data_IF_876459347015
#
_entry.id   IF_876459347015
#
_cell.length_a   1.000
_cell.length_b   1.000
_cell.length_c   1.000
_cell.angle_alpha   90.00
_cell.angle_beta   90.00
_cell.angle_gamma   90.00
#
_symmetry.space_group_name_H-M   'P 1'
#
loop_
_entity.id
_entity.type
_entity.pdbx_description
1 polymer ?
#
# COMPACT_ATOMS: atom_id res chain seq x y z
N UNK A 1 54.60 16.47 -75.54
CA UNK A 1 54.81 17.59 -76.05
C UNK A 1 53.29 18.86 -75.88
N UNK A 2 53.82 20.10 -75.27
CA UNK A 2 52.91 20.90 -75.06
C UNK A 2 51.81 20.61 -74.85
N UNK A 3 50.96 21.84 -73.81
CA UNK A 3 51.45 23.26 -72.77
C UNK A 3 50.26 23.03 -71.64
N UNK A 4 50.96 23.57 -70.62
CA UNK A 4 50.65 24.82 -69.64
C UNK A 4 49.13 25.68 -70.08
N UNK A 5 48.23 26.08 -69.20
CA UNK A 5 48.64 27.08 -68.32
C UNK A 5 47.37 27.20 -67.83
N UNK A 6 47.46 26.85 -66.17
CA UNK A 6 47.12 28.50 -65.48
C UNK A 6 45.41 28.79 -65.08
N UNK A 7 44.56 28.78 -64.37
CA UNK A 7 44.93 29.89 -63.00
C UNK A 7 43.44 29.60 -62.16
N UNK A 8 43.86 29.31 -60.85
CA UNK A 8 44.00 30.40 -59.34
C UNK A 8 43.65 29.59 -58.52
N UNK A 9 44.55 30.17 -57.33
CA UNK A 9 43.46 30.30 -55.81
C UNK A 9 44.01 29.11 -54.51
N UNK A 10 45.09 29.00 -54.44
CA UNK A 10 45.08 28.40 -53.26
C UNK A 10 44.67 29.50 -51.86
N UNK A 11 43.97 29.00 -50.67
CA UNK A 11 44.03 29.43 -49.67
C UNK A 11 43.43 28.41 -48.96
N UNK A 12 44.09 27.35 -47.76
CA UNK A 12 43.94 27.36 -46.12
C UNK A 12 42.86 26.33 -45.58
N UNK A 13 43.05 24.78 -45.71
CA UNK A 13 42.86 23.80 -44.07
C UNK A 13 42.25 24.42 -43.42
N UNK A 14 41.40 23.90 -42.33
CA UNK A 14 41.19 23.16 -41.44
C UNK A 14 40.34 22.38 -41.18
N UNK A 15 40.71 21.22 -40.63
CA UNK A 15 40.11 19.86 -40.11
C UNK A 15 39.27 20.23 -39.01
N UNK A 16 37.59 19.82 -39.37
CA UNK A 16 37.16 19.66 -37.68
C UNK A 16 36.86 18.50 -37.39
N UNK A 17 36.46 17.82 -35.92
CA UNK A 17 36.37 16.43 -36.14
C UNK A 17 34.94 16.16 -36.13
N UNK A 18 34.06 15.44 -36.32
CA UNK A 18 32.37 14.88 -36.12
C UNK A 18 32.38 14.49 -34.38
N UNK A 19 31.91 15.11 -34.02
CA UNK A 19 31.48 14.45 -32.77
C UNK A 19 29.89 15.79 -32.42
N UNK A 20 28.91 15.03 -32.49
CA UNK A 20 27.33 15.60 -32.24
C UNK A 20 26.49 14.65 -31.63
N UNK A 21 26.17 14.05 -30.89
CA UNK A 21 25.30 13.71 -29.53
C UNK A 21 24.03 13.80 -30.75
N UNK A 22 22.92 12.74 -30.69
CA UNK A 22 21.55 12.81 -30.88
C UNK A 22 20.71 13.10 -29.85
N UNK A 23 19.97 13.67 -29.58
CA UNK A 23 18.55 13.61 -29.07
C UNK A 23 18.02 12.71 -28.81
N UNK A 24 17.38 12.07 -27.56
CA UNK A 24 16.63 10.87 -27.01
C UNK A 24 15.04 11.61 -26.82
N UNK A 25 14.10 11.97 -27.74
CA UNK A 25 12.75 11.80 -27.03
C UNK A 25 12.23 10.80 -27.07
N UNK A 26 12.06 10.38 -25.47
CA UNK A 26 11.20 9.45 -25.20
C UNK A 26 10.13 10.01 -25.19
N UNK A 27 8.74 9.52 -25.84
CA UNK A 27 7.45 9.62 -25.86
C UNK A 27 6.94 9.30 -24.87
N UNK A 28 6.27 10.41 -24.16
CA UNK A 28 5.21 10.12 -22.76
C UNK A 28 4.20 10.78 -22.86
N UNK A 29 3.45 11.22 -23.68
CA UNK A 29 2.65 12.08 -23.71
C UNK A 29 0.96 11.37 -24.57
N UNK A 30 0.24 10.63 -23.94
CA UNK A 30 -0.81 10.50 -23.92
C UNK A 30 -1.90 10.20 -22.73
N UNK A 31 -1.86 11.32 -21.72
CA UNK A 31 -3.12 11.27 -21.06
C UNK A 31 -4.25 12.02 -21.87
N UNK A 32 -5.31 10.80 -21.78
CA UNK A 32 -6.96 10.95 -22.46
C UNK A 32 -7.43 11.78 -21.21
N UNK A 33 -7.86 12.66 -21.47
CA UNK A 33 -9.28 13.72 -20.51
C UNK A 33 -10.03 12.66 -19.64
N UNK A 34 -10.37 12.92 -18.31
CA UNK A 34 -11.54 12.49 -18.15
C UNK A 34 -12.79 13.28 -18.64
N UNK A 35 -13.66 12.84 -18.25
CA UNK A 35 -14.96 13.49 -18.65
C UNK A 35 -15.39 15.22 -18.33
N UNK A 36 -15.11 15.99 -18.56
CA UNK A 36 -15.44 17.20 -18.38
C UNK A 36 -17.06 17.10 -17.35
N UNK A 37 -16.69 17.35 -16.20
CA UNK A 37 -17.99 17.81 -15.16
C UNK A 37 -17.70 17.23 -13.81
N UNK A 38 -16.00 17.15 -13.63
CA UNK A 38 -15.94 16.24 -12.30
C UNK A 38 -14.45 17.41 -11.64
N UNK A 39 -14.83 18.95 -12.57
CA UNK A 39 -13.55 19.87 -11.47
C UNK A 39 -14.91 20.83 -10.72
N UNK A 40 -14.94 19.88 -9.39
CA UNK A 40 -15.25 20.89 -8.19
C UNK A 40 -13.94 21.54 -8.08
N UNK A 41 -14.20 22.96 -7.70
CA UNK A 41 -13.38 23.94 -6.82
C UNK A 41 -12.79 23.42 -6.25
N UNK A 42 -11.42 23.31 -6.07
CA UNK A 42 -10.22 23.07 -5.17
C UNK A 42 -10.32 24.33 -4.45
N UNK A 43 -11.32 25.46 -3.53
CA UNK A 43 -10.88 26.24 -2.91
C UNK A 43 -12.07 25.84 -1.84
N UNK A 44 -10.51 25.77 -0.79
CA UNK A 44 -10.61 25.58 0.63
C UNK A 44 -10.32 24.76 1.64
N UNK A 45 -9.59 23.26 0.97
CA UNK A 45 -9.15 22.16 1.93
C UNK A 45 -7.72 22.46 2.49
N UNK A 46 -7.39 22.89 3.66
CA UNK A 46 -6.40 22.96 4.31
C UNK A 46 -5.76 21.29 4.45
N UNK A 47 -4.17 21.57 3.30
CA UNK A 47 -3.56 19.92 3.69
C UNK A 47 -2.68 20.66 4.42
N UNK A 48 -2.70 20.37 5.43
CA UNK A 48 -1.95 21.27 6.38
C UNK A 48 -1.40 20.79 7.98
N UNK A 49 -2.38 19.56 8.56
CA UNK A 49 -2.11 19.07 9.93
C UNK A 49 -0.54 18.94 10.46
N UNK A 50 0.22 18.36 9.12
CA UNK A 50 1.53 18.32 9.76
C UNK A 50 2.22 18.91 8.72
N UNK A 51 1.86 18.89 7.44
CA UNK A 51 2.89 19.33 6.54
C UNK A 51 4.18 20.58 6.86
N UNK A 52 4.04 21.31 7.33
CA UNK A 52 5.16 22.53 7.75
C UNK A 52 6.19 21.93 8.68
N UNK A 53 5.73 20.86 9.48
CA UNK A 53 6.62 20.02 10.54
C UNK A 53 7.70 19.06 9.98
N UNK A 54 6.83 18.17 9.18
CA UNK A 54 7.60 17.65 7.68
C UNK A 54 8.90 18.15 7.04
N UNK A 55 8.72 19.25 6.70
CA UNK A 55 9.85 20.06 5.76
C UNK A 55 10.99 20.21 6.46
N UNK A 56 12.25 19.16 6.20
CA UNK A 56 13.58 19.36 6.69
C UNK A 56 13.69 21.35 7.28
N UNK A 57 14.90 21.26 8.16
CA UNK A 57 14.75 22.59 8.76
C UNK A 57 16.30 22.19 9.77
N UNK A 58 16.74 23.68 9.90
CA UNK A 58 17.52 23.90 10.77
C UNK A 58 17.19 23.26 12.14
N UNK A 59 16.05 24.19 12.42
CA UNK A 59 15.33 23.15 14.02
C UNK A 59 14.05 22.86 13.52
N UNK A 60 14.45 21.21 13.84
CA UNK A 60 13.46 20.22 12.91
C UNK A 60 11.90 20.41 13.23
N UNK A 61 12.02 20.44 14.84
CA UNK A 61 10.56 20.66 15.90
C UNK A 61 9.63 22.34 15.66
N UNK A 62 10.71 23.23 14.84
CA UNK A 62 10.37 24.34 15.17
C UNK A 62 8.63 24.85 14.38
N UNK A 63 7.93 23.30 13.57
CA UNK A 63 6.81 23.80 12.79
C UNK A 63 5.87 22.25 13.72
N UNK A 64 6.15 21.90 14.36
CA UNK A 64 5.73 20.36 15.24
C UNK A 64 4.71 20.64 16.28
N UNK A 65 3.79 19.86 16.55
CA UNK A 65 2.84 20.03 18.02
C UNK A 65 3.96 20.10 18.74
N UNK A 66 3.32 20.75 19.91
CA UNK A 66 4.03 21.24 21.10
C UNK A 66 4.44 19.86 21.75
N UNK A 67 3.33 18.84 21.73
CA UNK A 67 3.68 17.66 22.54
C UNK A 67 4.43 16.91 21.89
N UNK A 68 5.09 17.29 20.27
CA UNK A 68 5.98 15.59 19.69
C UNK A 68 6.78 15.48 20.15
N UNK A 69 7.27 14.09 19.78
CA UNK A 69 8.64 13.34 20.39
C UNK A 69 9.57 13.87 18.86
N UNK A 70 11.06 13.84 19.38
CA UNK A 70 11.74 13.68 18.00
C UNK A 70 12.76 12.45 17.61
N UNK A 71 12.75 11.61 16.61
CA UNK A 71 13.30 10.91 16.05
C UNK A 71 14.99 11.12 15.34
N UNK A 72 15.62 11.31 15.92
CA UNK A 72 16.99 11.45 15.29
C UNK A 72 18.16 11.20 15.39
N UNK A 73 18.31 10.01 14.57
CA UNK A 73 19.36 8.79 14.89
C UNK A 73 20.72 9.11 15.26
N UNK A 74 21.26 10.43 14.41
CA UNK A 74 22.82 10.71 14.95
C UNK A 74 22.52 12.05 16.22
N UNK A 75 21.70 12.25 17.06
CA UNK A 75 21.38 12.84 18.45
C UNK A 75 22.01 14.11 18.30
N UNK A 76 22.01 14.59 17.56
CA UNK A 76 22.52 16.08 17.15
C UNK A 76 21.47 16.94 17.92
N UNK A 77 20.00 17.09 17.57
CA UNK A 77 18.98 17.73 17.79
C UNK A 77 18.31 17.65 19.32
N UNK A 78 19.01 17.68 20.35
CA UNK A 78 19.08 17.57 21.70
C UNK A 78 18.14 18.94 22.44
N UNK A 79 16.98 19.02 22.98
CA UNK A 79 16.58 20.15 22.93
C UNK A 79 16.06 19.84 24.65
N UNK A 80 15.85 20.44 25.65
CA UNK A 80 14.83 20.38 27.10
C UNK A 80 13.31 20.45 26.75
N UNK A 81 13.30 20.94 25.94
CA UNK A 81 11.57 21.40 25.29
C UNK A 81 10.43 20.54 24.84
N UNK A 82 11.75 19.26 24.07
CA UNK A 82 11.00 17.97 23.71
C UNK A 82 11.62 16.82 23.63
N UNK A 83 11.32 15.64 23.99
CA UNK A 83 12.26 14.71 24.26
C UNK A 83 12.61 14.08 22.48
N UNK A 84 13.98 14.00 22.50
CA UNK A 84 14.68 12.72 21.27
C UNK A 84 15.10 12.04 21.71
N UNK A 85 15.04 10.69 20.79
CA UNK A 85 15.30 9.49 20.54
C UNK A 85 15.87 8.82 19.54
N UNK A 86 17.05 7.88 19.56
CA UNK A 86 17.75 7.87 18.27
C UNK A 86 17.45 6.39 17.32
N UNK A 87 16.04 6.03 18.19
CA UNK A 87 15.36 5.22 17.01
C UNK A 87 13.90 5.35 16.72
N UNK A 88 13.46 4.62 16.14
CA UNK A 88 11.84 4.81 15.89
C UNK A 88 11.23 4.28 17.03
N UNK A 89 11.74 3.06 17.38
CA UNK A 89 10.74 2.16 18.17
C UNK A 89 10.92 2.55 20.04
N UNK A 90 12.27 2.97 19.95
CA UNK A 90 12.49 3.87 21.39
C UNK A 90 11.44 5.00 21.62
N UNK A 91 11.32 5.97 20.69
CA UNK A 91 10.26 6.69 20.85
C UNK A 91 8.53 6.36 20.76
N UNK A 92 8.46 5.58 19.73
CA UNK A 92 7.17 4.30 20.28
C UNK A 92 7.02 3.75 21.62
N UNK A 93 8.05 3.43 21.91
CA UNK A 93 7.93 2.98 23.67
C UNK A 93 7.65 3.85 24.70
N UNK A 94 7.98 5.17 24.53
CA UNK A 94 7.94 6.26 25.33
C UNK A 94 6.58 6.70 25.19
N UNK A 95 6.05 6.59 24.39
CA UNK A 95 4.29 6.97 24.25
C UNK A 95 3.86 5.71 25.57
N UNK A 96 2.95 6.73 26.50
CA UNK A 96 1.87 6.09 27.79
C UNK A 96 0.60 5.50 27.02
N UNK A 97 0.50 4.62 27.65
CA UNK A 97 -1.02 3.99 27.38
C UNK A 97 -2.45 4.70 27.95
N UNK A 98 -2.88 5.87 27.47
CA UNK A 98 -3.95 6.88 27.84
C UNK A 98 -4.39 6.67 26.56
N UNK A 99 -5.58 8.15 26.72
CA UNK A 99 -6.36 8.68 25.30
C UNK A 99 -5.65 9.82 24.56
N UNK A 100 -4.78 10.22 25.39
CA UNK A 100 -4.17 11.47 24.67
C UNK A 100 -3.51 11.21 23.18
N UNK A 101 -3.94 12.25 22.20
CA UNK A 101 -3.00 12.03 20.90
C UNK A 101 -1.82 12.46 21.44
N UNK A 102 -0.62 11.70 20.36
CA UNK A 102 0.91 11.99 20.18
C UNK A 102 1.45 12.14 18.65
N UNK A 103 2.42 12.73 18.64
CA UNK A 103 3.11 13.21 17.30
C UNK A 103 4.48 13.05 17.49
N UNK A 104 4.92 11.74 16.69
CA UNK A 104 6.58 11.61 16.11
C UNK A 104 6.80 11.94 15.15
N UNK A 105 7.90 13.04 14.92
CA UNK A 105 9.15 13.25 14.34
C UNK A 105 9.62 12.32 13.71
N UNK A 106 9.49 11.98 12.66
CA UNK A 106 11.07 10.92 11.91
C UNK A 106 11.86 12.10 11.10
N UNK A 107 13.28 12.27 11.33
CA UNK A 107 13.97 12.70 10.65
C UNK A 107 14.38 11.66 9.15
N UNK A 108 14.53 12.75 8.23
CA UNK A 108 15.81 11.53 7.40
C UNK A 108 16.21 10.58 7.64
N UNK A 109 16.60 9.89 6.70
CA UNK A 109 17.66 8.42 7.21
C UNK A 109 16.25 7.23 6.54
N UNK A 110 17.70 6.02 6.50
CA UNK A 110 17.28 4.64 6.72
C UNK A 110 17.13 4.13 8.15
N UNK A 111 16.08 3.34 8.64
CA UNK A 111 15.76 2.70 9.69
C UNK A 111 16.38 1.47 9.96
N UNK A 112 16.79 0.48 10.38
CA UNK A 112 17.07 -0.85 10.28
C UNK A 112 16.02 -1.27 11.55
N UNK A 113 14.95 -1.21 11.30
CA UNK A 113 14.46 -1.92 12.69
C UNK A 113 12.80 -2.63 12.43
N UNK A 114 12.71 -3.35 13.05
CA UNK A 114 11.09 -3.84 13.14
C UNK A 114 10.23 -2.82 13.84
N UNK A 115 9.46 -1.95 14.16
CA UNK A 115 8.35 -1.18 14.49
C UNK A 115 7.02 -2.06 15.05
N UNK A 116 7.24 -1.89 16.51
CA UNK A 116 5.78 -2.65 17.41
C UNK A 116 4.86 -1.47 17.76
N UNK A 117 4.05 -0.75 17.87
CA UNK A 117 3.15 0.05 17.67
C UNK A 117 2.06 -1.18 19.02
N UNK A 118 2.50 -0.85 20.15
CA UNK A 118 1.06 -1.97 21.26
C UNK A 118 0.90 -0.84 21.87
N UNK A 119 0.60 0.67 21.39
CA UNK A 119 0.11 1.72 22.83
C UNK A 119 -1.06 1.89 22.29
N UNK A 120 -1.75 2.26 23.18
CA UNK A 120 -3.22 2.23 22.66
C UNK A 120 -3.76 3.38 22.74
N UNK A 121 -2.75 4.50 22.99
CA UNK A 121 -2.95 6.22 22.87
C UNK A 121 -3.04 6.21 21.20
N UNK A 122 -3.69 7.14 20.76
CA UNK A 122 -3.85 8.05 19.74
C UNK A 122 -2.65 8.38 18.69
N UNK A 123 -1.79 7.81 18.09
CA UNK A 123 -0.33 7.96 17.88
C UNK A 123 -0.40 8.10 16.50
N UNK A 124 0.06 9.53 16.04
CA UNK A 124 0.61 10.04 14.20
C UNK A 124 1.90 9.79 14.54
N UNK A 125 2.67 8.69 13.40
CA UNK A 125 4.12 9.11 13.28
C UNK A 125 4.20 9.87 11.96
N UNK A 126 5.10 11.09 11.36
CA UNK A 126 4.90 11.24 10.57
C UNK A 126 7.01 11.90 9.95
N UNK A 127 7.17 11.11 8.90
CA UNK A 127 8.37 11.32 7.88
C UNK A 127 8.90 12.56 7.45
N UNK A 128 9.74 12.82 7.75
CA UNK A 128 10.67 13.90 6.81
C UNK A 128 10.57 13.86 5.22
N UNK A 129 9.65 14.49 4.81
CA UNK A 129 9.60 14.77 3.33
C UNK A 129 10.02 15.89 2.26
N UNK A 130 10.32 16.11 0.99
CA UNK A 130 10.47 17.54 0.59
C UNK A 130 8.81 18.12 0.11
N UNK A 131 7.60 17.14 0.07
CA UNK A 131 6.43 17.81 -0.30
C UNK A 131 5.70 16.65 0.61
N UNK A 132 5.03 16.57 1.15
CA UNK A 132 3.89 15.74 2.50
C UNK A 132 2.69 15.34 1.09
N UNK A 133 2.46 15.68 0.14
CA UNK A 133 1.39 15.72 -0.79
C UNK A 133 2.17 14.17 -2.20
N UNK A 134 3.46 13.94 -2.15
CA UNK A 134 4.27 13.46 -2.97
C UNK A 134 5.11 12.61 -2.11
N UNK A 135 4.18 11.50 -2.11
CA UNK A 135 5.32 9.89 -1.40
C UNK A 135 6.51 10.10 -1.98
N UNK A 136 6.54 10.07 -3.48
CA UNK A 136 8.07 9.97 -4.03
C UNK A 136 9.57 10.85 -3.74
N UNK A 137 8.71 11.82 -2.81
CA UNK A 137 9.79 12.51 -2.25
C UNK A 137 10.01 12.43 -0.57
N UNK A 138 9.51 11.11 0.16
CA UNK A 138 9.95 11.04 1.18
C UNK A 138 11.30 10.70 1.45
N UNK A 139 11.98 11.12 2.97
CA UNK A 139 13.25 11.02 3.13
C UNK A 139 13.33 9.79 4.02
N UNK A 140 12.64 9.12 4.46
CA UNK A 140 12.01 8.36 5.86
C UNK A 140 12.17 6.87 5.50
N UNK A 141 12.94 6.09 5.08
CA UNK A 141 12.73 4.72 5.13
C UNK A 141 13.15 3.63 6.29
N UNK A 142 12.38 2.92 6.56
CA UNK A 142 12.27 1.53 7.64
C UNK A 142 12.64 0.53 6.78
N UNK A 143 13.53 -0.27 7.18
CA UNK A 143 13.97 -1.85 6.67
C UNK A 143 14.03 -2.75 7.56
N UNK A 144 12.66 -3.52 7.49
CA UNK A 144 13.02 -4.68 7.98
C UNK A 144 13.41 -6.13 6.95
N UNK A 145 14.04 -7.33 7.79
CA UNK A 145 14.72 -8.38 7.25
C UNK A 145 14.34 -9.19 7.79
N UNK A 146 12.98 -9.95 7.20
CA UNK A 146 12.31 -11.45 8.35
C UNK A 146 11.41 -11.55 7.06
N UNK A 147 11.69 -13.23 7.29
CA UNK A 147 10.59 -13.53 6.04
C UNK A 147 10.16 -15.32 6.42
N UNK A 148 8.92 -16.11 6.85
CA UNK A 148 8.80 -17.55 7.16
C UNK A 148 8.80 -18.30 6.23
N UNK A 149 10.05 -18.40 5.59
CA UNK A 149 10.64 -19.50 4.87
C UNK A 149 11.13 -20.48 5.35
N UNK A 150 10.64 -21.82 5.09
CA UNK A 150 10.93 -23.08 5.52
C UNK A 150 10.63 -23.18 7.01
N UNK A 151 9.33 -22.43 7.86
CA UNK A 151 8.62 -22.76 8.91
C UNK A 151 9.90 -22.53 9.64
N UNK A 152 10.80 -21.20 9.20
CA UNK A 152 11.39 -20.44 10.30
C UNK A 152 10.90 -19.82 11.69
N UNK A 153 9.86 -19.39 11.47
CA UNK A 153 8.91 -19.03 12.55
C UNK A 153 7.32 -19.77 12.48
N UNK A 154 7.15 -19.69 13.80
CA UNK A 154 5.66 -20.51 13.99
C UNK A 154 4.63 -19.47 13.32
N UNK A 155 4.69 -18.25 13.02
CA UNK A 155 3.69 -17.45 12.10
C UNK A 155 4.13 -16.36 11.40
N UNK A 156 3.43 -15.78 10.15
CA UNK A 156 3.92 -14.98 9.53
C UNK A 156 3.82 -13.34 10.26
N UNK A 157 3.61 -13.62 11.62
CA UNK A 157 3.48 -12.14 12.09
C UNK A 157 4.75 -11.63 12.42
N UNK A 158 5.99 -12.23 13.01
CA UNK A 158 6.99 -12.46 13.19
C UNK A 158 8.24 -11.45 12.19
N UNK A 159 7.38 -11.39 11.16
CA UNK A 159 8.21 -10.83 9.83
C UNK A 159 7.89 -9.66 9.69
N UNK A 160 6.44 -8.98 10.19
CA UNK A 160 6.62 -7.77 9.70
C UNK A 160 7.44 -6.34 10.26
N UNK A 161 7.93 -5.78 8.88
CA UNK A 161 8.51 -4.04 9.38
C UNK A 161 7.61 -3.32 10.31
N UNK A 162 6.45 -3.06 10.27
CA UNK A 162 5.71 -2.41 11.12
C UNK A 162 4.24 -3.25 11.87
N UNK A 163 4.62 -3.56 13.00
CA UNK A 163 2.93 -3.92 13.73
C UNK A 163 1.84 -3.04 14.21
N UNK A 164 0.78 -2.70 14.13
CA UNK A 164 -0.38 -1.85 14.92
C UNK A 164 -1.15 -3.29 15.40
N UNK A 165 -0.85 -3.20 17.08
CA UNK A 165 -1.75 -4.37 17.54
C UNK A 165 -1.38 -4.42 18.88
N UNK A 166 -2.62 -4.44 19.70
CA UNK A 166 -2.43 -4.71 21.08
C UNK A 166 -1.36 -5.35 21.84
N UNK A 167 -0.93 -6.96 20.98
CA UNK A 167 -0.07 -7.37 21.76
C UNK A 167 0.47 -8.74 20.12
N UNK A 168 1.04 -9.58 20.04
CA UNK A 168 1.76 -10.00 19.44
C UNK A 168 0.26 -11.40 19.23
N UNK A 169 -0.33 -12.06 20.04
CA UNK A 169 -1.29 -12.70 20.15
C UNK A 169 -2.68 -12.40 19.27
N UNK A 170 -2.63 -10.82 18.95
CA UNK A 170 -3.43 -9.82 18.19
C UNK A 170 -3.35 -10.09 16.21
N UNK A 171 -2.09 -10.35 16.28
CA UNK A 171 -1.64 -10.32 14.87
C UNK A 171 -1.25 -11.60 14.30
N UNK A 172 -1.64 -12.78 15.47
CA UNK A 172 -0.90 -14.22 14.62
C UNK A 172 -2.11 -14.50 13.73
N UNK A 173 -1.43 -14.81 12.10
CA UNK A 173 -2.55 -15.20 11.22
C UNK A 173 -2.77 -16.93 11.47
N UNK A 174 -2.39 -17.57 11.74
CA UNK A 174 -2.26 -19.31 11.77
C UNK A 174 -2.27 -19.79 10.02
N UNK A 175 -2.58 -21.20 10.23
CA UNK A 175 -2.66 -21.50 8.94
C UNK A 175 -4.33 -22.46 8.64
N UNK A 176 -4.69 -22.83 7.76
CA UNK A 176 -5.85 -23.27 7.63
C UNK A 176 -7.10 -22.50 6.95
N UNK A 177 -8.52 -22.00 6.95
CA UNK A 177 -9.11 -21.47 6.69
C UNK A 177 -9.89 -20.32 7.78
N UNK A 178 -9.31 -20.92 8.69
CA UNK A 178 -10.17 -20.14 10.53
C UNK A 178 -9.17 -19.19 10.65
N UNK A 179 -7.56 -19.98 10.84
CA UNK A 179 -6.40 -19.20 11.21
C UNK A 179 -6.64 -19.12 13.00
N UNK A 180 -5.76 -18.49 13.79
CA UNK A 180 -5.61 -18.53 15.02
C UNK A 180 -6.21 -17.99 15.41
N UNK A 181 -7.40 -18.27 16.79
CA UNK A 181 -7.91 -17.68 17.57
C UNK A 181 -7.27 -16.46 17.97
N UNK A 182 -7.88 -15.02 18.24
CA UNK A 182 -7.64 -14.26 19.00
C UNK A 182 -8.10 -14.44 20.83
N UNK A 183 -7.08 -14.50 21.64
CA UNK A 183 -7.61 -15.08 23.21
C UNK A 183 -8.98 -14.22 23.59
N UNK A 184 -9.84 -14.93 23.73
CA UNK A 184 -10.81 -13.79 24.86
C UNK A 184 -9.94 -12.54 25.52
N UNK A 185 -10.57 -11.85 25.67
CA UNK A 185 -10.00 -10.55 26.49
C UNK A 185 -8.95 -9.59 26.22
N UNK A 186 -8.58 -10.14 25.07
CA UNK A 186 -7.73 -9.28 24.16
C UNK A 186 -8.15 -8.09 23.80
N UNK A 187 -7.61 -6.77 24.38
CA UNK A 187 -8.49 -5.47 24.12
C UNK A 187 -8.06 -4.90 22.74
N UNK A 188 -8.69 -4.03 22.65
CA UNK A 188 -8.71 -3.21 20.83
C UNK A 188 -7.12 -2.71 21.65
N UNK A 189 -6.53 -2.65 20.37
CA UNK A 189 -5.12 -1.48 20.34
C UNK A 189 -5.37 -0.46 20.16
N UNK A 190 -4.28 0.34 19.10
CA UNK A 190 -4.72 2.11 18.66
C UNK A 190 -5.93 1.93 18.18
N UNK A 191 -6.72 2.71 18.95
CA UNK A 191 -7.86 3.38 18.25
C UNK A 191 -7.56 4.16 17.09
N UNK A 192 -6.95 4.91 17.09
CA UNK A 192 -5.95 6.26 15.80
C UNK A 192 -4.75 5.75 15.44
N UNK A 193 -4.08 5.12 14.91
CA UNK A 193 -3.19 5.04 14.28
C UNK A 193 -2.67 5.87 13.07
N UNK A 194 -1.55 6.76 12.74
CA UNK A 194 -2.09 7.43 11.57
C UNK A 194 -0.07 7.37 11.76
N UNK A 195 -0.34 7.18 9.85
CA UNK A 195 1.43 7.23 9.92
C UNK A 195 1.47 7.98 8.48
N UNK A 196 2.88 8.57 7.70
CA UNK A 196 2.35 10.07 6.69
C UNK A 196 3.87 9.94 6.23
N UNK A 197 4.17 9.82 5.12
CA UNK A 197 5.09 10.18 4.24
C UNK A 197 6.85 9.25 4.76
N UNK A 198 6.67 7.41 4.97
CA UNK A 198 7.37 6.87 5.59
C UNK A 198 7.22 5.64 4.68
N UNK A 199 8.22 4.72 3.85
CA UNK A 199 8.26 4.28 3.45
C UNK A 199 8.96 2.78 4.32
N UNK A 200 7.85 1.98 4.28
CA UNK A 200 8.23 0.38 5.14
C UNK A 200 8.66 -0.47 4.02
N UNK A 201 9.76 -1.33 4.01
CA UNK A 201 10.33 -2.33 3.46
C UNK A 201 10.35 -3.59 4.34
N UNK A 202 10.37 -4.44 3.73
CA UNK A 202 10.62 -5.75 3.75
C UNK A 202 11.73 -6.33 3.29
N UNK A 203 13.35 -6.51 3.23
CA UNK A 203 14.04 -6.91 2.18
C UNK A 203 14.69 -8.04 2.21
N UNK A 204 14.41 -8.89 2.93
CA UNK A 204 14.48 -10.11 3.20
C UNK A 204 14.99 -11.24 2.00
N UNK A 205 14.20 -10.81 0.90
CA UNK A 205 13.66 -11.71 -0.53
C UNK A 205 13.84 -10.51 -1.01
N UNK A 206 14.77 -10.89 -2.60
CA UNK A 206 14.18 -9.95 -3.74
C UNK A 206 13.39 -10.46 -4.61
N UNK A 207 12.54 -11.55 -3.70
CA UNK A 207 11.48 -12.78 -4.91
C UNK A 207 10.41 -13.21 -3.35
N UNK A 208 9.79 -13.35 -3.85
CA UNK A 208 8.59 -14.44 -3.24
C UNK A 208 9.35 -15.99 -2.57
N UNK A 209 9.70 -15.86 -1.41
CA UNK A 209 10.31 -17.30 -0.69
C UNK A 209 9.55 -17.40 0.32
N UNK A 210 8.56 -16.61 0.69
CA UNK A 210 7.77 -17.39 1.91
C UNK A 210 6.92 -15.71 2.76
N UNK A 211 6.17 -15.75 3.35
CA UNK A 211 5.78 -14.76 3.79
C UNK A 211 6.68 -13.67 4.48
N UNK A 212 6.36 -12.33 3.85
CA UNK A 212 7.82 -11.06 4.60
C UNK A 212 6.68 -9.73 4.34
N UNK A 213 6.18 -9.28 5.77
CA UNK A 213 5.37 -8.36 6.06
C UNK A 213 6.33 -7.19 5.98
N UNK A 214 5.40 -6.48 5.15
CA UNK A 214 5.56 -4.52 5.24
C UNK A 214 5.10 -4.06 6.29
N UNK A 215 3.77 -4.44 6.77
CA UNK A 215 2.98 -4.29 7.85
C UNK A 215 2.26 -5.22 8.02
N UNK A 216 1.72 -4.77 9.45
CA UNK A 216 0.48 -5.55 10.24
C UNK A 216 -0.46 -4.82 11.00
N UNK A 217 -1.83 -4.96 10.51
CA UNK A 217 -2.59 -4.28 11.85
C UNK A 217 -3.74 -5.17 11.92
N UNK A 218 -3.95 -5.18 13.31
CA UNK A 218 -4.99 -6.70 13.76
C UNK A 218 -5.77 -5.86 15.26
N UNK A 219 -6.69 -5.37 15.70
CA UNK A 219 -7.19 -5.01 16.63
C UNK A 219 -6.97 -3.34 16.74
N UNK A 220 -6.70 -3.10 15.52
CA UNK A 220 -6.58 -1.55 15.64
C UNK A 220 -7.00 -0.29 14.39
N UNK A 221 -7.03 0.57 14.67
CA UNK A 221 -7.16 0.86 13.31
C UNK A 221 -6.35 2.27 12.58
N UNK A 222 -5.59 2.08 11.74
CA UNK A 222 -4.77 2.86 10.81
C UNK A 222 -4.91 3.58 9.82
N UNK A 223 -4.41 4.56 9.98
CA UNK A 223 -4.77 5.72 8.93
C UNK A 223 -3.01 5.37 8.31
N UNK A 224 -3.24 5.62 7.18
CA UNK A 224 -1.68 5.36 6.22
C UNK A 224 -1.90 6.29 5.11
N UNK A 225 -1.16 7.41 4.98
CA UNK A 225 -1.38 8.39 3.80
C UNK A 225 0.25 8.80 3.21
N UNK A 226 0.70 8.76 1.95
CA UNK A 226 1.72 9.15 1.69
C UNK A 226 2.59 8.34 1.25
N UNK A 227 2.83 6.78 1.98
CA UNK A 227 3.58 5.71 2.20
C UNK A 227 3.92 4.89 1.45
N UNK A 228 4.95 4.27 1.43
CA UNK A 228 5.74 2.93 0.18
C UNK A 228 5.16 1.54 1.57
N UNK A 229 4.68 0.87 0.80
CA UNK A 229 5.13 -0.68 1.50
C UNK A 229 5.56 -1.57 0.69
N UNK A 230 6.72 -2.26 0.60
CA UNK A 230 6.78 -2.93 -0.14
C UNK A 230 7.76 -4.34 0.24
N UNK A 231 6.77 -5.44 -0.06
CA UNK A 231 7.95 -6.94 0.09
C UNK A 231 7.82 -7.83 -1.80
N UNK A 232 7.47 -8.49 -1.40
CA UNK A 232 7.01 -9.94 -2.29
C UNK A 232 5.76 -10.73 -1.63
N UNK A 233 6.04 -11.91 -1.10
CA UNK A 233 4.78 -12.22 -0.24
C UNK A 233 4.38 -12.00 0.92
N UNK A 234 2.93 -12.14 0.84
CA UNK A 234 2.57 -11.44 2.13
C UNK A 234 2.57 -9.91 2.37
N UNK A 235 3.08 -8.90 1.92
CA UNK A 235 3.50 -7.83 1.70
C UNK A 235 2.36 -6.81 2.98
N UNK A 236 1.37 -7.02 2.56
CA UNK A 236 0.45 -6.38 3.89
C UNK A 236 -1.13 -6.99 4.50
N UNK A 237 -0.45 -7.19 5.68
CA UNK A 237 -1.22 -8.09 6.42
C UNK A 237 -2.35 -6.86 7.36
N UNK A 238 -4.27 -7.51 7.10
CA UNK A 238 -4.83 -6.89 7.75
C UNK A 238 -5.58 -8.15 8.84
N UNK A 239 -5.22 -7.97 10.40
CA UNK A 239 -5.68 -9.27 10.91
C UNK A 239 -7.25 -8.55 11.57
N UNK A 240 -7.43 -9.76 12.70
CA UNK A 240 -8.72 -9.90 13.20
C UNK A 240 -9.65 -8.32 13.70
N UNK A 241 -10.24 -7.95 13.81
CA UNK A 241 -10.76 -6.61 13.59
C UNK A 241 -10.10 -5.42 13.76
N UNK A 242 -8.99 -5.74 12.73
CA UNK A 242 -7.93 -4.67 11.89
C UNK A 242 -8.77 -3.91 10.99
N UNK A 243 -8.69 -2.20 11.16
CA UNK A 243 -9.61 -1.68 10.23
C UNK A 243 -7.87 -0.72 9.40
N UNK A 244 -7.60 -0.87 8.41
CA UNK A 244 -6.54 0.52 7.53
C UNK A 244 -7.29 1.16 6.56
N UNK A 245 -7.39 2.35 6.59
CA UNK A 245 -6.66 3.19 5.44
C UNK A 245 -5.94 3.52 4.97
N UNK A 246 -5.44 3.34 2.84
CA UNK A 246 -4.44 3.50 2.34
C UNK A 246 -4.94 4.77 1.96
N UNK A 247 -3.99 5.76 1.51
CA UNK A 247 -4.30 6.80 0.90
C UNK A 247 -3.07 7.55 0.04
N UNK A 248 -3.33 7.26 -1.02
CA UNK A 248 -2.06 8.07 -1.94
C UNK A 248 -0.72 7.24 -1.61
N UNK A 249 -0.52 6.30 -1.75
CA UNK A 249 0.00 4.96 -1.39
C UNK A 249 1.04 4.44 -2.37
N UNK A 250 1.85 3.54 -2.23
CA UNK A 250 2.36 2.65 -3.11
C UNK A 250 2.72 1.35 -2.86
N UNK A 251 2.16 0.20 -2.83
CA UNK A 251 2.12 -0.74 -2.17
C UNK A 251 2.30 -2.14 -3.15
N UNK A 252 3.63 -2.47 -3.09
CA UNK A 252 4.45 -3.33 -4.11
C UNK A 252 4.39 -5.43 -3.35
N UNK A 253 3.84 -5.82 -4.20
CA UNK A 253 4.26 -7.54 -3.84
C UNK A 253 4.42 -8.38 -5.32
N UNK A 254 4.49 -9.33 -4.83
CA UNK A 254 4.11 -10.85 -5.99
C UNK A 254 2.82 -11.49 -5.67
N UNK A 255 3.30 -12.23 -4.90
CA UNK A 255 2.52 -13.42 -3.91
C UNK A 255 1.48 -12.63 -2.97
N UNK A 256 0.02 -13.12 -3.35
CA UNK A 256 -0.86 -13.06 -1.82
C UNK A 256 -0.73 -11.24 -1.38
N UNK A 257 0.06 -10.58 -1.89
CA UNK A 257 0.30 -9.77 -0.98
C UNK A 257 -0.72 -8.60 -0.34
N UNK A 258 -1.70 -8.77 -0.72
CA UNK A 258 -2.65 -7.78 0.47
C UNK A 258 -3.65 -9.35 0.86
N UNK A 259 -3.10 -9.24 1.98
CA UNK A 259 -3.89 -10.70 2.49
C UNK A 259 -4.90 -10.23 4.42
N UNK A 260 -5.22 -11.09 4.49
CA UNK A 260 -5.76 -10.96 5.92
C UNK A 260 -7.55 -11.17 6.36
N UNK A 261 -7.89 -10.94 7.17
CA UNK A 261 -8.82 -10.71 7.57
C UNK A 261 -10.13 -10.20 7.80
N UNK A 262 -9.40 -8.32 8.61
CA UNK A 262 -9.93 -7.80 8.86
C UNK A 262 -10.94 -6.46 7.41
N UNK A 263 -10.37 -5.11 7.39
CA UNK A 263 -10.86 -4.46 6.54
C UNK A 263 -9.80 -3.44 6.08
N UNK A 264 -9.61 -3.76 4.92
CA UNK A 264 -8.79 -2.97 4.51
C UNK A 264 -9.38 -1.98 3.46
N UNK A 265 -9.06 -0.73 2.93
CA UNK A 265 -9.67 0.52 1.93
C UNK A 265 -8.39 1.34 1.54
N UNK A 266 -8.17 0.77 0.30
CA UNK A 266 -6.92 1.58 -0.28
C UNK A 266 -7.86 2.03 -1.59
N UNK A 267 -7.45 3.70 -1.70
CA UNK A 267 -7.41 4.66 -2.49
C UNK A 267 -6.40 5.54 -2.96
N UNK A 268 -6.90 5.57 -4.14
CA UNK A 268 -6.12 6.98 -4.92
C UNK A 268 -4.35 5.91 -4.81
N UNK A 269 -4.50 4.72 -4.68
CA UNK A 269 -3.13 4.36 -4.86
C UNK A 269 -2.58 3.91 -5.88
N UNK A 270 -1.34 3.30 -6.02
CA UNK A 270 -0.45 2.48 -7.48
C UNK A 270 -0.14 1.13 -6.47
N UNK A 271 -0.76 0.15 -6.88
CA UNK A 271 -0.32 -1.46 -6.47
C UNK A 271 0.58 -1.72 -7.76
N UNK A 272 1.77 -2.13 -7.30
CA UNK A 272 3.02 -2.36 -8.10
C UNK A 272 3.16 -4.38 -8.16
N UNK A 273 2.69 -5.06 -9.02
CA UNK A 273 2.94 -6.37 -9.36
C UNK A 273 4.51 -6.48 -9.53
N UNK A 274 5.17 -6.93 -8.65
CA UNK A 274 6.48 -7.71 -8.83
C UNK A 274 7.04 -8.67 -9.97
N UNK A 275 5.82 -9.64 -9.62
CA UNK A 275 5.87 -10.77 -11.05
C UNK A 275 4.23 -10.82 -10.26
N UNK A 276 3.99 -12.35 -10.93
CA UNK A 276 3.02 -12.85 -10.78
C UNK A 276 3.47 -14.17 -9.92
N UNK A 277 2.28 -14.31 -8.50
CA UNK A 277 2.31 -15.31 -7.76
C UNK A 277 0.79 -15.32 -6.75
N UNK A 278 0.01 -16.69 -6.85
CA UNK A 278 -0.83 -16.54 -6.20
C UNK A 278 -2.14 -15.93 -6.73
N UNK A 279 -2.34 -14.60 -6.44
CA UNK A 279 -3.36 -13.34 -6.22
C UNK A 279 -2.58 -12.05 -5.81
N UNK A 280 -3.12 -11.40 -6.35
CA UNK A 280 -3.24 -9.59 -5.64
C UNK A 280 -3.85 -9.59 -4.39
N UNK A 281 -4.98 -10.04 -4.17
CA UNK A 281 -5.77 -10.33 -3.01
C UNK A 281 -6.01 -11.89 -2.32
N UNK A 282 -5.61 -11.92 -1.16
CA UNK A 282 -5.75 -13.54 -0.54
C UNK A 282 -6.51 -13.12 0.86
N UNK A 283 -7.77 -13.16 0.92
CA UNK A 283 -8.38 -12.85 1.98
C UNK A 283 -9.33 -13.91 2.92
N UNK A 284 -9.10 -14.11 3.80
CA UNK A 284 -9.43 -14.71 5.04
C UNK A 284 -10.53 -14.31 5.62
N UNK A 285 -11.68 -14.34 5.06
CA UNK A 285 -12.78 -13.43 5.50
C UNK A 285 -13.59 -14.16 7.60
N UNK A 286 -13.91 -13.86 7.75
CA UNK A 286 -14.09 -14.58 9.74
C UNK A 286 -15.41 -14.06 9.78
N UNK A 287 -16.16 -15.02 10.43
CA UNK A 287 -17.35 -14.89 11.03
C UNK A 287 -17.23 -14.15 12.55
N UNK A 288 -17.97 -12.78 12.76
CA UNK A 288 -17.97 -11.85 13.95
C UNK A 288 -19.63 -12.10 14.47
N UNK A 289 -19.52 -12.09 15.77
CA UNK A 289 -21.25 -11.89 16.40
C UNK A 289 -22.12 -10.76 15.91
N UNK A 290 -21.24 -9.96 15.10
CA UNK A 290 -22.05 -8.71 14.48
C UNK A 290 -21.98 -8.61 12.49
N UNK A 291 -22.43 -7.99 12.13
CA UNK A 291 -22.12 -7.79 10.88
C UNK A 291 -20.87 -6.89 10.24
N UNK A 292 -20.25 -7.55 9.75
CA UNK A 292 -19.18 -6.65 9.62
C UNK A 292 -18.83 -6.87 7.56
N UNK A 293 -18.01 -5.78 7.49
CA UNK A 293 -17.59 -5.66 5.83
C UNK A 293 -16.34 -5.87 5.88
N UNK A 294 -15.74 -7.02 6.37
CA UNK A 294 -14.26 -7.37 6.36
C UNK A 294 -14.35 -7.87 4.83
N UNK A 295 -13.00 -7.40 4.19
CA UNK A 295 -12.52 -7.13 3.37
C UNK A 295 -11.61 -6.26 2.61
N UNK A 296 -10.83 -6.51 1.28
CA UNK A 296 -9.75 -4.99 0.49
C UNK A 296 -10.79 -4.54 -0.42
N UNK A 297 -11.05 -3.39 -0.26
CA UNK A 297 -11.46 -2.45 -0.99
C UNK A 297 -10.55 -1.75 -1.74
N UNK A 298 -10.45 -1.88 -3.39
CA UNK A 298 -9.28 -0.94 -3.82
C UNK A 298 -10.13 -0.30 -4.82
N UNK A 299 -10.16 1.63 -4.81
CA UNK A 299 -11.08 2.22 -5.43
C UNK A 299 -9.54 3.34 -6.00
N UNK A 300 -10.36 3.15 -6.86
CA UNK A 300 -9.39 4.60 -8.21
C UNK A 300 -8.36 5.01 -7.77
N UNK A 301 -7.50 3.81 -8.16
CA UNK A 301 -5.86 3.48 -8.03
C UNK A 301 -5.62 2.64 -9.55
N UNK A 302 -4.43 2.67 -9.06
CA UNK A 302 -3.60 1.98 -10.30
C UNK A 302 -2.87 0.24 -9.76
N UNK A 303 -3.35 -0.63 -10.95
CA UNK A 303 -2.88 -1.73 -10.65
C UNK A 303 -2.14 -2.18 -11.80
N UNK A 304 -0.82 -2.43 -11.67
CA UNK A 304 0.48 -2.12 -12.67
C UNK A 304 1.20 -3.06 -12.15
N UNK A 305 2.09 -3.73 -13.40
CA UNK A 305 3.88 -4.21 -13.67
C UNK A 305 4.46 -2.85 -12.54
N UNK A 306 5.36 -3.60 -11.73
CA UNK A 306 6.22 -2.88 -10.82
C UNK A 306 7.44 -1.97 -11.61
N UNK A 307 7.33 -2.48 -13.25
CA UNK A 307 7.93 -1.55 -13.73
C UNK A 307 8.11 -2.19 -15.47
N UNK A 308 9.13 -1.22 -16.66
CA UNK A 308 8.64 -2.00 -18.09
C UNK A 308 9.65 -3.00 -18.37
N UNK A 309 10.65 -3.59 -17.54
CA UNK A 309 11.52 -5.10 -17.94
C UNK A 309 10.45 -5.99 -17.49
N UNK A 310 9.67 -6.15 -17.13
CA UNK A 310 8.80 -7.34 -16.12
C UNK A 310 7.50 -7.30 -16.73
N UNK A 311 6.91 -6.08 -17.41
CA UNK A 311 5.19 -5.80 -18.05
C UNK A 311 5.33 -6.74 -19.01
N UNK A 312 5.81 -7.46 -20.15
CA UNK A 312 5.50 -7.99 -20.93
C UNK A 312 6.04 -9.34 -20.83
N UNK A 313 6.47 -9.93 -19.83
CA UNK A 313 6.12 -11.24 -19.03
C UNK A 313 5.48 -11.55 -18.28
N UNK A 314 4.49 -11.01 -17.77
CA UNK A 314 3.22 -10.67 -16.72
C UNK A 314 2.06 -10.67 -17.76
N UNK A 315 2.03 -10.44 -18.77
CA UNK A 315 1.13 -10.01 -19.92
C UNK A 315 -0.15 -11.11 -19.67
N UNK A 316 -1.02 -11.36 -19.26
CA UNK A 316 -2.31 -11.85 -18.92
C UNK A 316 -2.38 -13.31 -18.30
N UNK A 317 -1.20 -13.17 -17.00
CA UNK A 317 -0.83 -13.91 -16.26
C UNK A 317 -1.28 -13.55 -14.75
N UNK A 318 -1.11 -12.26 -14.42
CA UNK A 318 -1.25 -11.94 -13.14
C UNK A 318 -2.63 -12.50 -12.60
N UNK A 319 -3.16 -12.96 -11.27
CA UNK A 319 -4.92 -13.21 -10.68
C UNK A 319 -4.81 -11.80 -9.75
N UNK A 320 -6.37 -11.58 -9.98
CA UNK A 320 -6.77 -10.47 -9.18
C UNK A 320 -7.14 -10.86 -7.60
N UNK A 321 -6.98 -11.77 -7.20
CA UNK A 321 -7.06 -12.40 -6.12
C UNK A 321 -7.60 -14.21 -6.60
N UNK A 322 -7.47 -15.02 -4.87
CA UNK A 322 -7.75 -16.38 -5.10
C UNK A 322 -8.56 -16.18 -2.96
N UNK A 323 -9.73 -16.81 -3.44
CA UNK A 323 -10.29 -17.20 -2.32
C UNK A 323 -9.83 -17.90 -0.84
N UNK A 324 -8.77 -17.13 0.25
CA UNK A 324 -8.31 -18.53 1.32
C UNK A 324 -9.59 -18.87 1.41
N UNK A 325 -10.70 -18.30 2.15
CA UNK A 325 -11.97 -19.11 2.53
C UNK A 325 -13.39 -18.23 1.35
N UNK A 326 -14.11 -18.96 2.08
CA UNK A 326 -15.88 -18.73 1.15
C UNK A 326 -16.62 -17.30 2.05
N UNK A 327 -15.41 -16.85 2.83
CA UNK A 327 -15.63 -15.43 2.95
C UNK A 327 -15.06 -14.62 2.36
N UNK A 328 -14.22 -14.76 1.69
CA UNK A 328 -12.88 -13.90 0.81
C UNK A 328 -13.95 -13.00 0.68
N UNK A 329 -13.46 -11.70 0.64
CA UNK A 329 -14.20 -10.45 0.27
C UNK A 329 -12.89 -9.39 -0.46
N UNK A 330 -12.56 -9.34 -1.87
CA UNK A 330 -12.09 -8.11 -2.37
C UNK A 330 -12.98 -7.59 -3.78
N UNK A 331 -13.13 -6.23 -3.77
CA UNK A 331 -13.33 -5.80 -4.66
C UNK A 331 -12.05 -4.47 -5.29
N UNK A 332 -12.36 -4.54 -6.62
CA UNK A 332 -11.66 -3.63 -7.22
C UNK A 332 -12.98 -2.43 -8.12
N UNK A 333 -12.72 -1.03 -8.07
CA UNK A 333 -13.76 0.02 -8.02
C UNK A 333 -12.47 0.80 -8.81
N UNK A 334 -13.34 1.52 -9.91
CA UNK A 334 -12.74 2.26 -10.91
C UNK A 334 -11.22 2.47 -10.93
N UNK A 335 -10.90 1.00 -11.04
CA UNK A 335 -8.88 1.21 -10.85
C UNK A 335 -8.76 0.68 -12.39
N UNK A 336 -7.48 1.44 -12.81
CA UNK A 336 -6.87 0.67 -13.75
C UNK A 336 -6.39 -0.46 -13.77
N UNK A 337 -6.14 -1.64 -14.64
CA UNK A 337 -5.29 -2.19 -14.77
C UNK A 337 -4.68 -2.41 -15.87
N UNK A 338 -3.43 -2.71 -15.45
CA UNK A 338 -2.07 -3.02 -17.06
C UNK A 338 -2.13 -4.04 -17.92
N UNK A 339 -1.80 -4.66 -18.55
CA UNK A 339 -1.97 -6.10 -19.21
C UNK A 339 -1.74 -7.19 -18.95
N UNK A 340 -1.14 -6.93 -17.22
CA UNK A 340 -0.55 -8.34 -16.70
C UNK A 340 -1.60 -8.99 -16.35
N UNK A 341 -2.81 -8.72 -16.41
CA UNK A 341 -4.22 -9.56 -15.79
C UNK A 341 -4.65 -10.74 -16.60
N UNK A 342 -4.42 -11.55 -15.62
CA UNK A 342 -5.66 -12.47 -16.12
C UNK A 342 -6.87 -12.36 -16.91
N UNK A 343 -7.38 -12.98 -18.16
CA UNK A 343 -8.68 -12.60 -18.37
C UNK A 343 -9.89 -13.10 -17.54
N UNK A 344 -9.45 -14.03 -17.27
CA UNK A 344 -10.59 -14.71 -15.86
C UNK A 344 -10.31 -13.81 -14.91
N UNK A 345 -9.78 -12.82 -14.58
CA UNK A 345 -9.63 -11.96 -13.37
C UNK A 345 -9.42 -12.68 -11.98
N UNK A 346 -10.03 -13.35 -11.15
CA UNK A 346 -9.79 -14.27 -9.88
C UNK A 346 -9.55 -15.76 -10.50
N UNK A 347 -8.79 -16.48 -9.39
CA UNK A 347 -8.05 -17.81 -9.61
C UNK A 347 -8.88 -18.66 -8.11
N UNK A 348 -8.96 -20.33 -8.70
CA UNK A 348 -9.23 -20.74 -7.03
C UNK A 348 -7.89 -21.14 -6.41
N UNK A 349 -8.25 -21.04 -4.76
CA UNK A 349 -7.71 -21.56 -4.11
C UNK A 349 -7.00 -22.40 -4.35
N UNK A 350 -7.82 -23.70 -4.06
CA UNK A 350 -7.68 -25.08 -3.91
C UNK A 350 -8.46 -25.61 -5.07
N UNK A 351 -8.21 -26.69 -5.08
CA UNK A 351 -9.14 -28.05 -5.55
C UNK A 351 -10.58 -28.03 -5.06
N UNK A 352 -10.83 -27.73 -4.17
CA UNK A 352 -11.33 -27.67 -2.83
C UNK A 352 -12.65 -26.50 -3.09
N UNK A 353 -14.21 -26.73 -3.31
CA UNK A 353 -15.01 -25.94 -3.43
C UNK A 353 -14.88 -24.88 -2.20
N UNK A 354 -15.01 -23.80 -2.62
CA UNK A 354 -15.39 -22.73 -1.64
C UNK A 354 -16.52 -21.74 -2.09
N UNK A 355 -17.82 -21.84 -1.39
CA UNK A 355 -18.90 -21.63 -1.58
C UNK A 355 -18.54 -20.07 -1.38
N UNK A 356 -19.82 -18.95 -1.73
CA UNK A 356 -19.89 -17.49 -2.69
C UNK A 356 -18.70 -16.60 -1.09
N UNK A 357 -17.63 -16.23 -2.00
CA UNK A 357 -16.77 -15.29 -1.93
C UNK A 357 -17.30 -14.05 -2.86
N UNK A 358 -17.43 -12.83 -2.32
CA UNK A 358 -17.09 -11.87 -3.23
C UNK A 358 -15.88 -11.68 -3.80
N UNK A 359 -16.27 -11.51 -5.06
CA UNK A 359 -14.82 -11.56 -5.59
C UNK A 359 -15.03 -10.64 -6.86
N UNK A 360 -15.34 -9.02 -6.70
CA UNK A 360 -15.83 -8.22 -7.20
C UNK A 360 -14.96 -7.29 -7.99
N UNK A 361 -15.54 -6.46 -9.50
CA UNK A 361 -15.20 -5.73 -10.41
C UNK A 361 -16.16 -4.77 -10.08
N UNK A 362 -16.18 -3.54 -10.04
CA UNK A 362 -16.78 -2.28 -10.53
C UNK A 362 -16.35 -1.46 -11.56
N UNK A 363 -16.73 -1.02 -12.77
CA UNK A 363 -15.74 0.29 -13.58
C UNK A 363 -14.66 0.26 -13.01
N UNK A 364 -13.54 -1.46 -13.66
CA UNK A 364 -12.28 -1.39 -13.95
C UNK A 364 -12.20 -1.06 -15.61
N UNK A 365 -10.72 -0.89 -15.78
CA UNK A 365 -10.55 -0.30 -17.43
C UNK A 365 -9.12 -0.36 -17.24
N UNK A 366 -8.59 -0.27 -18.49
CA UNK A 366 -7.45 -0.64 -18.98
C UNK A 366 -7.15 -1.89 -19.90
N UNK A 367 -5.93 -2.18 -20.31
CA UNK A 367 -5.93 -3.91 -21.15
C UNK A 367 -6.04 -4.77 -20.08
N UNK A 368 -5.89 -4.41 -18.92
CA UNK A 368 -6.29 -6.02 -17.92
C UNK A 368 -7.92 -6.16 -17.69
N UNK A 369 -8.29 -5.44 -18.29
CA UNK A 369 -9.98 -5.66 -18.03
C UNK A 369 -10.71 -6.43 -19.21
N UNK A 370 -10.98 -7.54 -19.09
CA UNK A 370 -11.39 -8.31 -20.17
C UNK A 370 -12.72 -8.87 -19.93
N UNK A 371 -13.68 -8.05 -20.39
CA UNK A 371 -15.46 -8.52 -19.97
C UNK A 371 -15.46 -9.95 -20.18
N UNK A 372 -15.23 -10.61 -21.46
CA UNK A 372 -15.33 -11.79 -21.83
C UNK A 372 -14.56 -13.15 -21.14
N UNK A 373 -13.56 -12.90 -20.97
CA UNK A 373 -12.73 -13.25 -20.09
C UNK A 373 -12.90 -13.46 -18.36
N UNK A 374 -13.93 -12.43 -18.08
CA UNK A 374 -14.59 -12.99 -16.92
C UNK A 374 -15.18 -13.42 -16.55
N UNK A 375 -15.89 -13.71 -17.52
CA UNK A 375 -17.41 -14.98 -18.21
C UNK A 375 -16.97 -15.76 -18.23
N UNK A 376 -15.98 -16.33 -17.82
CA UNK A 376 -15.22 -17.55 -18.61
C UNK A 376 -15.45 -18.38 -17.05
N UNK A 377 -15.78 -19.80 -17.22
CA UNK A 377 -15.90 -20.78 -16.21
C UNK A 377 -14.58 -21.42 -15.86
N UNK A 378 -14.37 -21.68 -14.54
CA UNK A 378 -13.13 -22.41 -14.12
C UNK A 378 -13.25 -23.51 -13.13
N UNK A 379 -12.92 -24.22 -13.12
CA UNK A 379 -13.09 -26.09 -12.97
C UNK A 379 -12.50 -25.92 -11.01
N UNK A 380 -13.99 -25.63 -10.33
CA UNK A 380 -14.14 -25.75 -9.02
C UNK A 380 -14.58 -26.52 -8.30
N UNK A 381 -13.37 -27.86 -7.91
CA UNK A 381 -13.87 -28.99 -7.60
C UNK A 381 -15.07 -30.07 -8.05
N UNK A 382 -14.96 -29.88 -9.64
CA UNK A 382 -15.49 -30.50 -10.85
C UNK A 382 -17.02 -30.11 -10.77
N UNK A 383 -17.11 -28.60 -10.63
CA UNK A 383 -18.20 -27.49 -10.32
C UNK A 383 -17.18 -26.46 -12.08
N UNK A 384 -18.12 -26.52 -12.79
CA UNK A 384 -17.84 -25.05 -13.89
C UNK A 384 -18.21 -23.53 -13.18
N UNK A 385 -17.58 -22.75 -12.89
CA UNK A 385 -17.84 -21.79 -11.64
C UNK A 385 -17.23 -20.27 -12.26
N UNK A 386 -18.29 -19.48 -12.66
CA UNK A 386 -17.59 -18.27 -12.94
C UNK A 386 -16.69 -17.00 -11.86
N UNK A 387 -15.95 -17.35 -11.56
CA UNK A 387 -15.23 -16.39 -10.39
C UNK A 387 -15.44 -14.75 -10.14
N UNK A 388 -15.57 -14.55 -11.34
CA UNK A 388 -15.14 -12.93 -10.95
C UNK A 388 -16.65 -12.14 -11.05
N UNK A 389 -17.23 -11.43 -10.50
CA UNK A 389 -18.47 -11.04 -10.11
C UNK A 389 -18.28 -9.11 -10.79
N UNK A 390 -19.27 -9.19 -11.92
CA UNK A 390 -19.16 -7.18 -12.67
C UNK A 390 -20.22 -7.08 -11.33
N UNK A 391 -20.42 -5.92 -10.61
CA UNK A 391 -21.47 -5.79 -9.80
C UNK A 391 -21.71 -4.65 -10.27
N UNK A 392 -23.13 -4.46 -10.22
CA UNK A 392 -23.81 -3.53 -10.69
C UNK A 392 -23.56 -1.92 -9.79
N UNK A 393 -24.07 -0.76 -10.13
CA UNK A 393 -24.34 1.18 -9.06
C UNK A 393 -24.80 0.38 -7.78
N UNK A 394 -25.82 -0.49 -7.85
CA UNK A 394 -26.86 -0.90 -6.66
C UNK A 394 -26.15 -1.65 -6.15
N UNK A 395 -25.51 -2.93 -6.32
CA UNK A 395 -24.57 -3.49 -5.76
C UNK A 395 -23.17 -2.83 -4.86
N UNK A 396 -22.48 -2.32 -5.86
CA UNK A 396 -20.96 -1.77 -5.29
C UNK A 396 -21.40 -0.61 -3.86
N UNK A 397 -22.52 0.33 -4.38
CA UNK A 397 -23.14 1.38 -3.41
C UNK A 397 -22.69 0.81 -1.60
N UNK A 398 -23.14 0.09 -1.27
CA UNK A 398 -22.36 -0.70 -0.07
C UNK A 398 -21.18 -0.90 0.52
N UNK A 399 -20.40 -0.24 -0.65
CA UNK A 399 -19.09 -0.44 -0.56
C UNK A 399 -18.03 0.48 -0.83
N UNK A 400 -18.61 1.70 -1.66
CA UNK A 400 -18.00 3.03 -2.39
C UNK A 400 -17.24 4.09 -1.50
N UNK A 401 -17.44 3.84 -0.38
CA UNK A 401 -16.71 4.92 0.33
C UNK A 401 -16.23 3.96 1.51
N UNK A 402 -14.89 4.50 2.21
CA UNK A 402 -14.45 4.40 3.66
C UNK A 402 -15.56 4.46 4.83
N UNK A 403 -16.35 4.98 4.58
CA UNK A 403 -17.31 4.94 5.67
C UNK A 403 -18.68 3.97 5.13
N UNK A 404 -18.45 3.32 4.37
CA UNK A 404 -19.92 2.10 3.80
C UNK A 404 -19.12 0.90 4.62
N UNK A 405 -18.02 0.43 5.03
CA UNK A 405 -17.37 -0.53 4.84
C UNK A 405 -16.61 -0.43 6.57
N UNK A 406 -16.04 0.49 6.96
CA UNK A 406 -15.48 0.73 8.64
C UNK A 406 -17.24 1.37 9.47
N UNK A 407 -17.36 0.08 9.77
CA UNK A 407 -18.33 0.35 10.54
C UNK A 407 -17.95 -0.21 11.77
N UNK A 408 -18.89 0.19 13.17
CA UNK A 408 -18.85 -0.31 14.22
C UNK A 408 -19.75 -1.73 14.96
N UNK A 409 -19.23 -2.44 15.81
CA UNK A 409 -20.54 -3.87 16.33
C UNK A 409 -21.91 -3.12 15.52
N UNK A 410 -22.32 -2.20 16.35
CA UNK A 410 -23.78 -1.99 16.02
C UNK A 410 -24.11 -1.20 14.47
N UNK A 411 -22.79 -1.50 13.46
CA UNK A 411 -23.77 -1.13 12.07
C UNK A 411 -23.66 0.57 11.95
N UNK A 412 -22.76 1.72 12.58
CA UNK A 412 -22.44 2.54 12.59
C UNK A 412 -21.58 3.18 12.38
N UNK A 413 -21.06 4.35 11.04
CA UNK A 413 -19.93 4.46 10.38
C UNK A 413 -18.56 4.61 11.52
N UNK A 414 -17.65 4.51 11.47
CA UNK A 414 -16.07 4.05 12.68
C UNK A 414 -15.34 5.02 11.22
N UNK A 415 -15.43 5.75 11.30
CA UNK A 415 -14.03 6.69 10.58
C UNK A 415 -13.30 7.83 10.95
N UNK A 416 -14.11 8.16 12.63
CA UNK A 416 -13.55 9.40 13.18
C UNK A 416 -11.78 9.63 13.26
N UNK A 417 -11.30 8.08 12.91
CA UNK A 417 -9.42 7.88 13.11
C UNK A 417 -8.87 8.24 11.33
N UNK A 418 -9.69 8.11 10.58
CA UNK A 418 -9.14 8.75 9.42
C UNK A 418 -9.43 10.20 8.94
N UNK A 419 -8.33 10.82 8.34
CA UNK A 419 -8.28 12.41 8.27
C UNK A 419 -9.17 12.63 7.18
N UNK A 420 -10.20 13.07 7.45
CA UNK A 420 -11.68 13.81 7.34
C UNK A 420 -11.29 14.53 5.49
N UNK A 421 -9.56 14.88 5.46
CA UNK A 421 -9.20 15.99 4.43
C UNK A 421 -9.20 14.44 2.34
N UNK A 422 -8.88 13.39 3.39
CA UNK A 422 -8.30 12.41 2.50
C UNK A 422 -9.67 11.26 2.23
N UNK A 423 -11.19 11.46 2.48
CA UNK A 423 -12.12 10.84 2.61
C UNK A 423 -13.48 11.81 2.01
N UNK A 424 -13.22 13.33 2.28
CA UNK A 424 -14.58 14.26 1.78
C UNK A 424 -14.73 14.55 0.52
N UNK A 425 -15.70 14.06 -0.17
CA UNK A 425 -15.94 13.76 -1.58
C UNK A 425 -16.88 14.33 -1.86
#
# INVERSE_FOLDING_TARGET
>A
MLSKAYLSSLCLLLAVPFSRTLPVESSLEARTTLPAGCYGKRTGIHFTTYSACQIPSDDPMAHCPQSAVLVDPSMTHISSDYPTYPTIQQAIDSIPNNNRRYTILVMAGTYHEQLNVTRAAPLSIIGQTYDPLDRSKNLVTVIGGTANYNSRYTDNAFTSTLTVAPNLNASLTGSGPTGFAVPEGTPFGNIDFRVYNIDFRNTEFDISNGPALAISVSRANAGLYYCGFYSYQDTVYIGKLGNAYFFQNEIAGQTDFLYGFGTAYISNSKLLMRSCGGGVTAWKGTNTTFENRYGVYIASSDLVAANSSIAATMKGKCALGRPWNNLHRSIFMDTYMDASIKPVGYITWSAIPIPPALLGEYGTYGPGWDPVGRNTTQLQAGVLTVMTTELTAAEVKKFRKPEDVFITEQGKKNIDWIDEQFYAW
#
